data_IF_157788671808
#
_entry.id   IF_157788671808
#
_cell.length_a   1.000
_cell.length_b   1.000
_cell.length_c   1.000
_cell.angle_alpha   90.00
_cell.angle_beta   90.00
_cell.angle_gamma   90.00
#
_symmetry.space_group_name_H-M   'P 1'
#
loop_
_entity.id
_entity.type
_entity.pdbx_description
1 polymer ?
#
# COMPACT_ATOMS: atom_id res chain seq x y z
N UNK A 1 19.83 -22.95 -9.98
CA UNK A 1 20.73 -23.20 -9.67
C UNK A 1 20.77 -24.88 -8.99
N UNK A 2 20.07 -24.86 -7.65
CA UNK A 2 19.45 -25.85 -7.16
C UNK A 2 19.32 -27.38 -8.17
N UNK A 3 17.85 -26.73 -8.70
CA UNK A 3 17.43 -28.00 -9.91
C UNK A 3 17.84 -27.84 -11.28
N UNK A 4 19.46 -27.11 -11.47
CA UNK A 4 19.63 -26.92 -13.00
C UNK A 4 18.61 -26.64 -13.48
N UNK A 5 17.87 -25.64 -13.59
CA UNK A 5 16.82 -25.39 -14.67
C UNK A 5 17.11 -24.41 -15.70
N UNK A 6 17.23 -24.48 -16.79
CA UNK A 6 17.84 -23.60 -18.36
C UNK A 6 16.89 -22.35 -18.05
N UNK A 7 17.39 -21.57 -19.02
CA UNK A 7 17.08 -20.13 -18.69
C UNK A 7 15.65 -20.38 -19.89
N UNK A 8 15.77 -21.26 -20.73
CA UNK A 8 14.54 -21.78 -21.94
C UNK A 8 13.60 -22.56 -21.00
N UNK A 9 13.51 -23.13 -19.80
CA UNK A 9 12.35 -23.64 -19.01
C UNK A 9 12.15 -22.93 -18.71
N UNK A 10 10.52 -22.09 -19.43
CA UNK A 10 9.96 -20.86 -19.07
C UNK A 10 8.90 -20.97 -18.08
N UNK A 11 7.82 -22.28 -17.91
CA UNK A 11 7.22 -22.45 -17.30
C UNK A 11 7.67 -22.76 -15.63
N UNK A 12 8.84 -23.48 -15.37
CA UNK A 12 9.92 -23.81 -14.21
C UNK A 12 10.56 -22.64 -14.00
N UNK A 13 10.93 -21.21 -14.41
CA UNK A 13 11.31 -20.20 -14.08
C UNK A 13 9.82 -19.44 -13.98
N UNK A 14 8.34 -19.58 -14.39
CA UNK A 14 7.61 -18.85 -13.99
C UNK A 14 6.99 -19.35 -12.86
N UNK A 15 6.75 -20.79 -12.47
CA UNK A 15 6.70 -21.49 -11.13
C UNK A 15 7.49 -20.92 -9.99
N UNK A 16 8.93 -20.42 -10.49
CA UNK A 16 9.22 -19.72 -9.34
C UNK A 16 9.39 -18.62 -9.27
N UNK A 17 9.10 -17.71 -10.17
CA UNK A 17 8.40 -16.29 -10.20
C UNK A 17 7.09 -16.37 -9.65
N UNK A 18 6.31 -17.05 -9.19
CA UNK A 18 4.82 -17.52 -8.60
C UNK A 18 4.77 -17.48 -7.37
N UNK A 19 5.86 -18.63 -6.92
CA UNK A 19 6.66 -18.62 -5.49
C UNK A 19 7.07 -17.64 -4.46
N UNK A 20 8.02 -16.42 -5.69
CA UNK A 20 8.58 -15.26 -4.71
C UNK A 20 7.34 -14.53 -4.92
N UNK A 21 6.39 -14.03 -5.68
CA UNK A 21 4.74 -13.16 -5.75
C UNK A 21 4.33 -13.69 -5.03
N UNK A 22 4.06 -14.60 -4.26
CA UNK A 22 3.16 -15.04 -2.94
C UNK A 22 4.08 -14.95 -1.29
N UNK A 23 5.21 -15.31 -1.80
CA UNK A 23 6.11 -15.05 -0.39
C UNK A 23 6.75 -13.62 -0.14
N UNK A 24 7.06 -13.12 -1.34
CA UNK A 24 7.11 -11.59 -0.96
C UNK A 24 6.16 -10.52 -0.31
N UNK A 25 6.41 -9.36 0.40
CA UNK A 25 5.60 -8.38 1.18
C UNK A 25 5.55 -8.90 2.21
N UNK A 26 5.47 -10.09 2.48
CA UNK A 26 6.08 -10.33 4.34
C UNK A 26 4.77 -11.47 4.40
N UNK A 27 4.18 -11.73 5.38
CA UNK A 27 3.29 -12.31 5.47
C UNK A 27 1.99 -12.46 4.88
N UNK A 28 1.61 -12.09 4.16
CA UNK A 28 0.30 -11.92 3.69
C UNK A 28 -0.24 -13.29 2.93
N UNK A 29 0.30 -13.96 2.50
CA UNK A 29 -0.26 -15.28 2.04
C UNK A 29 -0.72 -16.17 3.19
N UNK A 30 0.18 -15.59 4.32
CA UNK A 30 -0.31 -16.36 6.13
C UNK A 30 -1.21 -16.26 6.94
N UNK A 31 -1.68 -14.83 6.77
CA UNK A 31 -2.93 -14.10 6.91
C UNK A 31 -2.78 -12.52 7.38
N UNK A 32 -1.48 -12.64 6.93
CA UNK A 32 -1.29 -10.75 7.40
C UNK A 32 -1.95 -10.16 6.20
N UNK A 33 -3.10 -8.60 6.05
CA UNK A 33 -3.44 -7.93 5.15
C UNK A 33 -4.81 -9.07 4.56
N UNK A 34 -5.38 -9.74 5.77
CA UNK A 34 -6.44 -10.98 4.78
C UNK A 34 -7.91 -10.37 5.56
N UNK A 35 -8.45 -10.67 4.16
CA UNK A 35 -9.96 -10.01 4.12
C UNK A 35 -10.71 -10.21 5.80
N UNK A 36 -10.49 -11.40 6.03
CA UNK A 36 -11.04 -11.95 6.90
C UNK A 36 -9.95 -12.09 8.28
N UNK A 37 -9.12 -11.20 8.70
CA UNK A 37 -8.37 -10.92 9.95
C UNK A 37 -8.74 -11.86 11.06
N UNK A 38 -10.09 -11.45 11.13
CA UNK A 38 -11.08 -12.14 12.80
C UNK A 38 -10.43 -13.65 12.74
N UNK A 39 -10.19 -13.96 11.89
CA UNK A 39 -10.33 -15.67 11.47
C UNK A 39 -8.52 -16.10 11.84
N UNK A 40 -8.19 -15.39 11.97
CA UNK A 40 -6.05 -15.57 12.14
C UNK A 40 -5.63 -15.43 13.42
N UNK A 41 -5.71 -16.56 13.71
CA UNK A 41 -5.17 -16.39 15.32
C UNK A 41 -3.23 -15.99 15.36
N UNK A 42 -3.25 -15.26 16.53
CA UNK A 42 -1.86 -14.53 16.86
C UNK A 42 -1.28 -14.18 16.02
N UNK A 43 -1.81 -12.79 15.28
CA UNK A 43 -1.42 -12.30 14.39
C UNK A 43 -0.12 -11.71 15.05
N UNK A 44 -0.23 -11.16 16.28
CA UNK A 44 1.32 -10.93 16.85
C UNK A 44 2.61 -11.68 16.56
N UNK A 45 2.05 -12.84 16.47
CA UNK A 45 3.49 -13.96 15.96
C UNK A 45 2.83 -14.73 14.47
N UNK A 46 2.63 -13.89 13.84
CA UNK A 46 2.70 -14.41 12.38
C UNK A 46 3.82 -14.97 11.69
N UNK A 47 3.55 -16.70 11.34
CA UNK A 47 4.66 -16.84 10.92
C UNK A 47 4.57 -16.52 9.81
N UNK A 48 6.17 -16.19 8.88
CA UNK A 48 6.41 -16.05 7.43
C UNK A 48 6.42 -17.06 6.74
N UNK A 49 5.85 -17.41 5.59
CA UNK A 49 5.81 -17.87 4.62
C UNK A 49 6.84 -19.38 4.21
N UNK A 50 7.22 -20.08 3.71
CA UNK A 50 8.14 -20.81 3.32
C UNK A 50 7.38 -21.64 2.14
N UNK A 51 8.32 -21.89 1.05
CA UNK A 51 8.18 -22.62 -0.41
C UNK A 51 8.90 -24.18 -0.08
N UNK A 52 8.34 -24.95 -0.71
CA UNK A 52 8.42 -26.19 -0.63
C UNK A 52 8.58 -26.51 -1.99
N UNK A 53 9.50 -26.16 -2.98
CA UNK A 53 9.57 -26.03 -3.82
C UNK A 53 10.41 -28.20 -4.19
N UNK A 54 9.73 -28.45 -6.00
CA UNK A 54 10.36 -29.43 -6.81
C UNK A 54 10.97 -29.28 -7.64
N UNK A 55 11.46 -30.13 -8.42
CA UNK A 55 12.14 -29.47 -9.15
C UNK A 55 11.36 -29.91 -10.90
N UNK A 56 10.36 -29.61 -10.85
CA UNK A 56 9.46 -29.85 -11.24
C UNK A 56 8.56 -28.62 -11.99
N UNK A 57 8.77 -27.73 -10.64
CA UNK A 57 8.07 -26.28 -10.52
C UNK A 57 6.98 -26.50 -9.85
N UNK A 58 6.32 -27.57 -9.59
CA UNK A 58 5.67 -27.99 -8.43
C UNK A 58 5.68 -27.49 -6.75
N UNK A 59 5.01 -26.69 -6.55
CA UNK A 59 5.38 -26.32 -4.61
C UNK A 59 4.19 -26.18 -3.49
N UNK A 60 4.39 -25.92 -2.84
CA UNK A 60 3.49 -25.91 -1.51
C UNK A 60 4.39 -24.56 -0.67
N UNK A 61 3.06 -24.03 -0.03
CA UNK A 61 3.17 -22.79 0.57
C UNK A 61 2.62 -23.08 1.87
N UNK A 62 3.64 -22.81 2.47
CA UNK A 62 3.61 -23.15 3.80
C UNK A 62 3.58 -22.28 5.25
N UNK A 63 3.48 -22.64 6.56
CA UNK A 63 4.44 -21.62 7.29
C UNK A 63 4.92 -22.61 8.11
N UNK A 64 5.58 -22.06 9.70
CA UNK A 64 6.12 -22.78 10.95
C UNK A 64 5.03 -23.25 11.83
N UNK A 65 5.09 -24.52 11.87
CA UNK A 65 3.88 -24.90 13.00
C UNK A 65 3.52 -23.84 14.24
N UNK A 66 4.65 -23.61 15.02
CA UNK A 66 5.16 -23.03 16.24
C UNK A 66 4.55 -21.35 16.14
N UNK A 67 3.85 -21.30 14.84
CA UNK A 67 3.80 -19.54 14.72
C UNK A 67 1.64 -19.04 14.52
N UNK A 68 1.75 -18.04 14.70
CA UNK A 68 0.03 -17.81 14.41
C UNK A 68 -0.02 -17.62 12.80
N UNK A 69 -1.25 -17.51 12.71
CA UNK A 69 -1.31 -16.91 11.23
C UNK A 69 -2.21 -18.21 10.62
N UNK A 70 -2.65 -18.42 9.42
CA UNK A 70 -2.85 -19.08 9.22
C UNK A 70 -2.89 -19.33 7.21
N UNK A 71 -2.05 -20.46 6.66
CA UNK A 71 -2.03 -20.75 5.23
C UNK A 71 -3.43 -21.69 4.72
N UNK A 72 -4.37 -20.68 4.06
CA UNK A 72 -5.28 -21.07 3.07
C UNK A 72 -5.22 -21.04 1.57
N UNK A 73 -6.28 -21.26 0.93
CA UNK A 73 -6.68 -21.14 -0.68
C UNK A 73 -6.78 -19.89 -0.60
N UNK A 74 -7.76 -19.02 0.08
CA UNK A 74 -7.97 -18.18 0.37
C UNK A 74 -6.61 -16.91 0.33
N UNK A 75 -5.67 -16.77 1.51
CA UNK A 75 -4.49 -16.05 1.88
C UNK A 75 -3.93 -16.31 0.87
N UNK A 76 -3.22 -17.17 0.38
CA UNK A 76 -2.74 -17.49 -0.91
C UNK A 76 -2.86 -16.73 -2.31
N UNK A 77 -4.14 -16.36 -2.84
CA UNK A 77 -5.47 -16.18 -3.69
C UNK A 77 -5.15 -14.24 -2.98
N UNK A 78 -5.28 -14.23 -2.07
CA UNK A 78 -5.48 -12.69 -1.88
C UNK A 78 -4.32 -12.17 -1.98
N UNK A 79 -3.22 -12.88 -1.95
CA UNK A 79 -1.57 -12.32 -2.29
C UNK A 79 -1.36 -12.93 -3.42
N UNK A 80 -1.88 -13.75 -4.33
CA UNK A 80 -1.50 -13.33 -5.76
C UNK A 80 -2.15 -12.77 -6.56
N UNK A 81 -2.97 -12.18 -6.25
CA UNK A 81 -3.86 -10.73 -7.08
C UNK A 81 -3.58 -9.14 -6.45
N UNK A 82 -2.51 -9.22 -5.17
CA UNK A 82 -1.90 -8.48 -4.61
C UNK A 82 -0.96 -7.64 -5.86
N UNK A 83 -0.74 -6.53 -6.12
CA UNK A 83 0.00 -5.57 -7.19
C UNK A 83 -0.45 -6.13 -8.18
N UNK A 84 -1.39 -6.87 -8.85
CA UNK A 84 -1.53 -7.31 -10.08
C UNK A 84 -1.83 -6.16 -10.93
N UNK A 85 -0.89 -6.25 -12.49
CA UNK A 85 -1.27 -5.58 -13.12
C UNK A 85 -2.26 -6.58 -14.67
N UNK A 86 -1.69 -6.74 -15.78
CA UNK A 86 -1.93 -7.90 -16.50
C UNK A 86 -1.78 -9.55 -16.39
N UNK A 87 -2.66 -10.27 -15.55
CA UNK A 87 -2.62 -11.59 -14.87
C UNK A 87 -2.21 -12.36 -16.34
N UNK A 88 -2.58 -12.11 -17.31
CA UNK A 88 -1.84 -13.12 -18.64
C UNK A 88 -0.46 -12.98 -19.21
N UNK A 89 0.26 -11.71 -18.93
CA UNK A 89 1.50 -11.06 -19.35
C UNK A 89 2.22 -10.24 -18.02
N UNK A 90 2.27 -10.80 -17.11
CA UNK A 90 3.10 -10.34 -16.35
C UNK A 90 4.88 -10.65 -16.27
N UNK A 91 4.81 -9.60 -16.78
CA UNK A 91 6.22 -9.60 -17.30
C UNK A 91 7.34 -9.31 -16.19
N UNK A 92 8.02 -10.26 -16.25
CA UNK A 92 9.57 -10.17 -15.24
C UNK A 92 11.13 -10.00 -15.84
N UNK A 93 11.79 -10.11 -15.54
CA UNK A 93 13.16 -9.96 -16.15
C UNK A 93 13.23 -10.99 -17.00
N UNK A 94 13.11 -12.60 -16.34
CA UNK A 94 13.79 -13.48 -17.10
C UNK A 94 12.55 -14.67 -17.53
N UNK A 95 11.27 -14.21 -17.39
CA UNK A 95 10.05 -14.67 -17.98
C UNK A 95 9.09 -14.12 -18.39
N UNK A 96 7.98 -13.75 -19.23
CA UNK A 96 6.45 -13.28 -19.11
C UNK A 96 5.11 -14.35 -18.37
N UNK A 97 5.26 -14.56 -17.19
CA UNK A 97 4.21 -15.31 -16.34
C UNK A 97 2.46 -15.34 -16.77
N UNK A 98 2.01 -16.16 -17.00
CA UNK A 98 0.60 -16.30 -16.87
C UNK A 98 -0.06 -17.04 -15.74
N UNK A 99 -0.29 -15.53 -14.74
CA UNK A 99 -1.06 -15.92 -13.60
C UNK A 99 -2.84 -16.37 -13.31
N UNK A 100 -3.06 -17.02 -15.02
CA UNK A 100 -4.40 -17.07 -14.97
C UNK A 100 -4.05 -18.55 -15.18
N UNK A 101 -3.09 -19.57 -15.06
CA UNK A 101 -3.09 -20.62 -15.40
C UNK A 101 -2.92 -21.51 -14.53
N UNK A 102 -2.61 -21.62 -13.44
CA UNK A 102 -1.87 -22.42 -12.52
C UNK A 102 -3.18 -23.01 -11.76
N UNK A 103 -3.05 -24.07 -11.02
CA UNK A 103 -4.01 -24.47 -10.12
C UNK A 103 -3.68 -24.51 -8.87
N UNK A 104 -4.39 -24.05 -7.55
CA UNK A 104 -4.14 -24.17 -6.12
C UNK A 104 -4.76 -25.27 -5.71
N UNK A 105 -4.59 -26.04 -4.80
CA UNK A 105 -5.00 -27.16 -4.01
C UNK A 105 -5.07 -27.19 -2.51
N UNK A 106 -5.85 -27.04 -1.83
CA UNK A 106 -5.91 -27.03 -0.47
C UNK A 106 -5.54 -28.26 0.40
N UNK A 107 -4.15 -28.32 1.04
CA UNK A 107 -4.07 -29.65 1.18
C UNK A 107 -4.29 -29.87 2.78
N UNK A 108 -5.13 -28.67 3.63
CA UNK A 108 -4.69 -28.23 5.14
C UNK A 108 -4.01 -28.49 5.74
N UNK A 109 -4.12 -27.86 6.97
CA UNK A 109 -2.81 -27.53 7.80
C UNK A 109 -1.56 -26.96 7.73
N UNK A 110 -2.53 -25.28 7.07
CA UNK A 110 -1.18 -24.29 6.68
C UNK A 110 -0.52 -24.82 5.51
N UNK A 111 -1.21 -25.48 4.35
CA UNK A 111 -0.15 -25.82 3.06
C UNK A 111 -1.31 -26.17 2.02
N UNK A 112 -0.96 -24.99 0.80
CA UNK A 112 -1.35 -25.15 -0.36
C UNK A 112 -0.07 -25.41 -1.33
N UNK A 113 -0.69 -26.62 -2.03
CA UNK A 113 -0.10 -26.60 -3.70
C UNK A 113 -0.46 -25.82 -4.32
N UNK A 114 0.60 -25.62 -5.21
CA UNK A 114 0.78 -24.89 -6.61
C UNK A 114 1.25 -25.64 -7.42
N UNK A 115 0.80 -25.58 -8.67
CA UNK A 115 1.09 -26.57 -10.14
C UNK A 115 0.23 -25.73 -11.29
N UNK A 116 1.16 -26.02 -12.56
CA UNK A 116 0.80 -26.42 -13.68
C UNK A 116 0.91 -24.40 -14.18
N UNK A 117 2.03 -24.13 -13.42
CA UNK A 117 2.10 -22.29 -14.07
C UNK A 117 2.88 -22.67 -15.35
N UNK A 118 2.33 -21.64 -16.10
CA UNK A 118 2.77 -21.16 -17.48
C UNK A 118 3.69 -20.25 -17.52
N UNK A 119 4.96 -20.05 -18.64
CA UNK A 119 5.58 -19.56 -18.44
C UNK A 119 6.06 -19.11 -20.00
N UNK A 120 6.20 -18.05 -20.61
CA UNK A 120 6.61 -17.91 -22.18
C UNK A 120 7.95 -16.35 -22.21
N UNK A 121 8.54 -16.54 -23.23
CA UNK A 121 9.87 -16.01 -23.19
C UNK A 121 10.00 -14.42 -22.81
N UNK A 122 10.78 -13.99 -22.18
CA UNK A 122 11.03 -12.58 -21.37
C UNK A 122 10.74 -11.45 -22.93
N UNK A 123 10.22 -9.99 -22.44
CA UNK A 123 10.55 -8.98 -23.54
C UNK A 123 11.97 -9.12 -23.95
N UNK A 124 12.04 -7.98 -24.99
CA UNK A 124 13.33 -7.37 -25.60
C UNK A 124 13.53 -6.38 -24.57
N UNK A 125 12.79 -5.96 -24.02
CA UNK A 125 12.98 -5.03 -22.65
C UNK A 125 13.62 -5.11 -21.65
N UNK A 126 14.29 -4.32 -20.95
CA UNK A 126 14.43 -3.88 -19.21
C UNK A 126 13.24 -3.27 -18.41
N UNK A 127 12.84 -4.11 -17.24
CA UNK A 127 12.11 -2.97 -16.41
C UNK A 127 13.16 -2.01 -15.77
N UNK A 128 13.26 -0.76 -15.71
CA UNK A 128 14.43 -0.45 -14.99
C UNK A 128 13.37 1.10 -13.73
N UNK A 129 14.23 1.25 -12.54
CA UNK A 129 14.16 1.81 -11.61
C UNK A 129 14.61 3.10 -11.28
N UNK A 130 13.58 4.07 -11.66
CA UNK A 130 14.64 5.47 -11.76
C UNK A 130 14.48 6.33 -10.81
N UNK A 131 15.17 6.74 -9.84
CA UNK A 131 15.33 7.64 -8.93
C UNK A 131 15.51 8.82 -9.16
N UNK A 132 14.95 10.20 -9.67
CA UNK A 132 15.50 11.94 -9.74
C UNK A 132 14.60 12.57 -9.08
N UNK A 133 15.42 13.71 -8.61
CA UNK A 133 15.12 14.34 -7.85
C UNK A 133 13.72 15.37 -8.70
N UNK A 134 12.61 15.45 -7.81
CA UNK A 134 11.32 15.78 -8.84
C UNK A 134 10.46 16.64 -7.55
N UNK A 135 11.43 17.93 -6.90
CA UNK A 135 10.90 19.21 -6.26
C UNK A 135 10.65 18.52 -5.05
N UNK A 136 10.03 19.20 -4.19
CA UNK A 136 9.63 19.20 -2.43
C UNK A 136 8.05 18.84 -2.51
N UNK A 137 8.56 18.33 -1.37
CA UNK A 137 6.45 17.79 -0.92
C UNK A 137 6.59 18.31 0.74
N UNK A 138 5.82 18.69 0.79
CA UNK A 138 5.61 18.84 2.36
C UNK A 138 3.69 18.33 2.65
N UNK A 139 3.94 17.68 3.77
CA UNK A 139 2.13 17.10 4.54
C UNK A 139 2.01 17.76 5.78
N UNK A 140 1.23 18.35 6.28
CA UNK A 140 0.19 18.60 7.78
C UNK A 140 -0.69 17.87 8.00
N UNK A 141 -1.13 17.97 9.09
CA UNK A 141 -2.20 16.85 9.44
C UNK A 141 -2.90 17.40 11.21
N UNK A 142 -3.83 17.99 10.84
CA UNK A 142 -4.98 18.20 12.26
C UNK A 142 -6.29 17.70 12.62
N UNK A 143 -6.19 16.96 14.02
CA UNK A 143 -7.36 16.57 14.16
C UNK A 143 -8.73 17.38 14.40
N UNK A 144 -9.66 17.12 14.06
CA UNK A 144 -10.71 18.10 14.43
C UNK A 144 -11.57 17.49 15.13
N UNK A 145 -11.97 17.72 16.36
CA UNK A 145 -13.18 17.09 17.33
C UNK A 145 -14.41 17.47 17.14
N UNK A 146 -15.45 17.39 17.19
CA UNK A 146 -16.61 17.78 17.34
C UNK A 146 -17.40 18.30 18.50
N UNK A 147 -18.33 18.77 18.14
CA UNK A 147 -19.18 18.95 17.16
C UNK A 147 -18.98 19.56 16.03
N UNK A 148 -19.81 18.85 14.65
CA UNK A 148 -19.53 19.34 13.29
C UNK A 148 -18.01 19.40 12.92
N UNK A 149 -17.30 18.32 13.32
CA UNK A 149 -15.90 17.79 13.38
C UNK A 149 -15.41 18.04 11.71
N UNK A 150 -16.28 17.65 10.60
CA UNK A 150 -15.97 18.13 9.38
C UNK A 150 -16.31 19.36 8.67
N UNK A 151 -17.37 19.80 9.02
CA UNK A 151 -17.60 21.08 8.59
C UNK A 151 -16.37 22.08 9.10
N UNK A 152 -15.92 21.86 10.30
CA UNK A 152 -14.81 22.59 10.83
C UNK A 152 -13.48 22.21 10.29
N UNK A 153 -13.45 20.98 9.54
CA UNK A 153 -12.17 20.48 8.64
C UNK A 153 -12.11 21.21 7.57
N UNK A 154 -13.32 21.28 6.47
CA UNK A 154 -13.36 22.07 5.63
C UNK A 154 -13.42 23.49 5.43
N UNK A 155 -13.88 24.09 6.73
CA UNK A 155 -13.61 25.52 7.27
C UNK A 155 -12.04 25.86 7.12
N UNK A 156 -11.38 24.62 8.23
CA UNK A 156 -10.11 25.13 8.52
C UNK A 156 -8.98 24.96 7.12
N UNK A 157 -9.38 23.84 6.12
CA UNK A 157 -8.51 23.66 5.20
C UNK A 157 -8.85 25.50 4.05
N UNK A 158 -10.04 25.53 4.11
CA UNK A 158 -10.47 26.46 3.35
C UNK A 158 -9.88 28.14 4.20
N UNK A 159 -9.19 27.92 5.27
CA UNK A 159 -8.80 29.53 5.76
C UNK A 159 -7.05 29.09 5.62
N UNK A 160 -6.96 27.76 5.63
CA UNK A 160 -5.23 27.91 5.15
C UNK A 160 -5.07 28.23 3.71
N UNK A 161 -5.44 27.25 3.10
CA UNK A 161 -5.86 27.90 1.23
C UNK A 161 -5.67 29.30 1.12
N UNK A 162 -6.65 29.81 1.71
CA UNK A 162 -7.23 31.28 1.54
C UNK A 162 -6.06 32.26 1.94
N UNK A 163 -4.87 32.09 3.34
CA UNK A 163 -3.85 32.69 3.47
C UNK A 163 -2.85 32.33 2.78
N UNK A 164 -2.60 31.40 2.22
CA UNK A 164 -1.36 30.67 1.57
C UNK A 164 -1.40 31.39 0.38
N UNK A 165 -2.67 31.71 -0.50
CA UNK A 165 -3.15 32.14 -1.73
C UNK A 165 -2.79 33.91 -1.56
N UNK A 166 -2.93 34.09 -0.30
CA UNK A 166 -2.93 35.76 0.01
C UNK A 166 -1.46 35.89 0.68
N UNK A 167 -0.37 35.28 0.43
CA UNK A 167 0.41 35.20 0.71
C UNK A 167 1.10 35.18 -0.46
N UNK A 168 1.05 34.63 -1.63
CA UNK A 168 1.23 35.00 -2.68
C UNK A 168 1.98 33.15 -2.92
N UNK A 169 1.64 32.19 -2.49
CA UNK A 169 1.72 30.90 -2.60
C UNK A 169 0.91 30.23 -3.65
N UNK A 170 1.44 29.98 -4.59
CA UNK A 170 0.71 28.66 -5.28
C UNK A 170 1.61 27.27 -6.06
N UNK A 171 0.95 26.41 -5.70
CA UNK A 171 1.75 25.60 -5.61
C UNK A 171 1.53 24.43 -6.95
N UNK A 172 2.70 23.44 -7.59
CA UNK A 172 2.10 22.94 -8.66
C UNK A 172 1.34 21.73 -8.14
N UNK A 173 1.09 21.16 -6.99
CA UNK A 173 -0.02 20.29 -6.15
C UNK A 173 -0.15 20.43 -5.62
N UNK A 174 -1.64 20.20 -5.27
CA UNK A 174 -1.89 20.60 -3.54
C UNK A 174 -3.34 18.94 -3.23
N UNK A 175 -3.11 18.77 -1.95
CA UNK A 175 -3.86 17.51 -1.71
C UNK A 175 -4.86 18.38 -0.31
N UNK A 176 -5.97 17.92 -0.23
CA UNK A 176 -6.71 18.01 1.08
C UNK A 176 -7.86 16.91 1.03
N UNK A 177 -7.36 15.98 2.07
CA UNK A 177 -7.52 14.80 2.80
C UNK A 177 -8.41 14.78 4.02
N UNK A 178 -9.51 14.09 4.32
CA UNK A 178 -10.22 13.81 5.70
C UNK A 178 -10.11 12.23 6.09
N UNK A 179 -9.26 12.10 7.08
CA UNK A 179 -8.98 11.01 7.53
C UNK A 179 -9.62 10.70 8.18
N UNK A 180 -10.32 8.81 8.02
CA UNK A 180 -11.37 8.99 8.70
C UNK A 180 -12.77 8.81 8.55
N UNK A 181 -12.70 9.61 7.46
CA UNK A 181 -13.99 9.60 6.61
C UNK A 181 -13.73 9.43 4.98
N UNK A 182 -13.16 9.55 4.33
CA UNK A 182 -13.64 9.27 2.73
C UNK A 182 -12.08 9.40 1.65
N UNK A 183 -10.96 9.70 2.64
CA UNK A 183 -9.21 9.36 2.11
C UNK A 183 -9.42 7.86 1.60
N UNK A 184 -9.33 7.31 1.88
CA UNK A 184 -9.29 5.54 1.42
C UNK A 184 -10.09 5.36 0.36
N UNK A 185 -11.64 5.15 0.63
CA UNK A 185 -12.65 4.92 -0.11
C UNK A 185 -13.60 5.60 -1.43
N UNK A 186 -12.98 7.31 -0.69
CA UNK A 186 -13.42 8.74 -1.82
C UNK A 186 -15.17 7.92 -1.08
N UNK A 187 -16.24 8.49 -2.68
CA UNK A 187 -17.61 8.18 -1.93
C UNK A 187 -17.85 7.16 -2.07
N UNK A 188 -17.68 5.71 -2.04
CA UNK A 188 -17.73 4.36 -2.21
C UNK A 188 -18.82 4.44 -0.30
N UNK A 189 -18.24 5.18 0.50
CA UNK A 189 -19.02 4.51 1.79
C UNK A 189 -19.95 6.59 2.03
N UNK A 190 -21.02 6.22 2.65
CA UNK A 190 -22.06 7.82 3.11
C UNK A 190 -21.48 8.03 4.20
N UNK A 191 -21.27 9.35 4.23
CA UNK A 191 -21.08 10.49 5.20
C UNK A 191 -21.59 10.22 6.51
N UNK A 192 -20.78 9.69 7.44
CA UNK A 192 -21.62 9.54 8.82
C UNK A 192 -22.76 10.97 8.78
N UNK A 193 -23.40 11.06 9.82
CA UNK A 193 -24.69 11.98 10.24
C UNK A 193 -23.90 12.34 11.23
N UNK A 194 -23.27 12.19 12.13
CA UNK A 194 -22.42 12.51 13.61
C UNK A 194 -21.14 11.82 13.13
N UNK A 195 -20.20 13.21 13.22
CA UNK A 195 -18.74 12.78 13.04
C UNK A 195 -18.14 13.13 14.37
N UNK A 196 -17.18 12.12 15.34
CA UNK A 196 -17.29 12.72 16.89
C UNK A 196 -15.49 13.28 16.45
N UNK A 197 -14.90 12.90 15.48
CA UNK A 197 -13.35 13.43 14.95
C UNK A 197 -13.01 13.25 13.22
N UNK A 198 -12.19 13.90 13.00
CA UNK A 198 -11.81 13.59 11.73
C UNK A 198 -10.76 14.65 11.55
N UNK A 199 -9.37 13.33 10.64
CA UNK A 199 -8.02 14.58 10.95
C UNK A 199 -8.25 15.00 9.15
N UNK A 200 -7.98 15.91 9.62
CA UNK A 200 -7.87 16.84 7.69
C UNK A 200 -6.15 16.89 7.96
N UNK A 201 -5.69 16.59 6.74
CA UNK A 201 -4.45 16.48 5.80
C UNK A 201 -4.20 16.98 4.50
N UNK A 202 -3.38 17.59 4.32
CA UNK A 202 -3.29 18.63 3.61
C UNK A 202 -1.52 18.46 3.13
N UNK A 203 -0.98 18.48 2.12
CA UNK A 203 -0.26 18.26 0.96
C UNK A 203 -0.19 19.12 0.07
N UNK A 204 1.15 19.74 -0.01
CA UNK A 204 1.64 20.90 -1.02
C UNK A 204 3.26 20.00 -1.49
N UNK A 205 3.39 19.97 -3.54
CA UNK A 205 4.35 19.77 -4.12
C UNK A 205 4.69 20.72 -4.80
N UNK A 206 6.14 21.22 -5.12
CA UNK A 206 6.68 22.41 -5.50
C UNK A 206 8.14 22.50 -5.86
N UNK A 207 8.44 22.84 -6.90
CA UNK A 207 10.05 22.87 -7.07
C UNK A 207 10.42 24.27 -6.16
N UNK A 208 9.92 25.10 -5.51
CA UNK A 208 10.33 25.89 -4.60
C UNK A 208 10.27 25.83 -3.41
N UNK A 209 11.31 25.22 -2.74
CA UNK A 209 11.79 24.87 -1.13
C UNK A 209 10.79 25.91 -0.13
N UNK A 210 10.86 27.00 -0.62
CA UNK A 210 10.37 27.71 0.44
C UNK A 210 9.26 28.29 0.50
N UNK A 211 8.58 28.30 -0.95
CA UNK A 211 6.74 28.21 -1.22
C UNK A 211 7.02 26.73 0.10
N UNK A 212 7.47 25.84 -0.05
CA UNK A 212 6.66 24.37 0.69
C UNK A 212 7.08 25.06 2.15
N UNK A 213 7.77 25.10 2.44
CA UNK A 213 7.77 25.16 3.95
C UNK A 213 7.58 26.70 4.32
N UNK A 214 6.84 27.69 3.70
CA UNK A 214 5.86 28.35 3.91
C UNK A 214 4.66 27.67 4.27
N UNK A 215 4.16 26.83 3.43
CA UNK A 215 2.63 25.99 3.58
C UNK A 215 2.82 25.54 5.25
N UNK A 216 3.92 24.63 5.72
CA UNK A 216 3.95 24.77 7.12
C UNK A 216 4.10 24.94 8.36
N UNK A 217 3.92 26.63 7.81
CA UNK A 217 4.00 27.66 9.03
C UNK A 217 2.79 28.08 8.98
N UNK A 218 1.75 27.95 7.97
CA UNK A 218 -0.19 28.15 7.95
C UNK A 218 -0.37 26.47 8.78
N UNK A 219 -0.10 25.60 9.18
CA UNK A 219 -0.55 24.62 9.68
C UNK A 219 -0.64 24.67 11.17
N UNK A 220 0.20 24.66 12.26
CA UNK A 220 0.01 25.53 13.63
C UNK A 220 -1.35 26.63 14.14
N UNK A 221 -0.67 27.58 13.74
CA UNK A 221 -1.82 29.05 13.68
C UNK A 221 -2.81 28.89 13.49
N UNK A 222 -3.18 28.05 12.83
CA UNK A 222 -4.95 27.91 12.30
C UNK A 222 -5.53 27.30 14.03
N UNK A 223 -5.26 26.50 14.77
CA UNK A 223 -5.51 25.69 16.00
C UNK A 223 -5.86 27.10 17.20
N UNK A 224 -5.52 28.35 16.96
CA UNK A 224 -5.90 29.04 17.61
C UNK A 224 -6.65 30.49 17.05
N UNK A 225 -6.73 30.24 15.82
CA UNK A 225 -7.14 31.30 15.23
C UNK A 225 -8.34 31.13 14.37
N UNK A 226 -8.59 29.55 14.23
CA UNK A 226 -10.19 29.09 13.68
C UNK A 226 -10.59 28.55 14.29
N UNK A 227 -11.71 27.66 13.72
CA UNK A 227 -12.58 26.70 14.65
C UNK A 227 -11.94 26.69 15.75
N UNK A 228 -12.94 26.32 16.47
CA UNK A 228 -12.68 25.32 18.05
C UNK A 228 -12.56 23.62 17.99
N UNK A 229 -12.22 23.08 18.82
CA UNK A 229 -11.64 21.84 18.95
C UNK A 229 -10.59 21.02 17.82
N UNK A 230 -9.17 22.36 17.65
CA UNK A 230 -8.20 21.56 16.45
C UNK A 230 -7.41 21.13 17.63
N UNK A 231 -6.59 19.86 17.46
CA UNK A 231 -5.63 19.16 18.18
C UNK A 231 -5.04 18.39 17.35
N UNK A 232 -3.68 17.76 17.65
CA UNK A 232 -3.19 16.65 16.96
C UNK A 232 -1.96 17.06 16.54
N UNK A 233 -1.65 18.39 16.71
CA UNK A 233 -0.37 18.63 15.68
C UNK A 233 1.34 18.69 16.54
N UNK A 234 1.20 17.21 17.22
CA UNK A 234 2.26 17.13 17.95
C UNK A 234 4.00 16.30 17.04
N UNK A 235 3.19 16.14 15.80
CA UNK A 235 4.85 16.45 14.67
C UNK A 235 5.74 17.59 14.53
N UNK A 236 4.56 18.94 15.04
CA UNK A 236 5.73 20.19 14.50
C UNK A 236 5.08 20.70 13.46
N UNK A 237 6.07 21.58 12.94
CA UNK A 237 5.65 22.38 11.83
C UNK A 237 6.22 21.60 10.36
N UNK A 238 5.36 21.08 9.03
CA UNK A 238 6.16 20.72 8.23
C UNK A 238 6.79 20.95 7.48
N UNK A 239 8.03 20.51 7.04
CA UNK A 239 9.19 20.50 6.58
C UNK A 239 8.81 20.24 5.04
N UNK A 240 9.73 21.26 3.91
CA UNK A 240 10.04 21.07 2.64
C UNK A 240 10.89 19.28 2.74
N UNK A 241 10.39 18.18 2.35
CA UNK A 241 11.22 16.95 2.17
C UNK A 241 11.39 16.72 0.35
N UNK A 242 12.70 16.26 0.10
CA UNK A 242 12.71 16.23 -1.38
C UNK A 242 12.26 14.67 -2.03
N UNK A 243 11.53 15.11 -3.16
CA UNK A 243 11.09 13.87 -3.82
C UNK A 243 11.88 13.45 -4.77
#
# INVERSE_FOLDING_TARGET
YEFGWKNNEYDKIAAGTLAGHITECGAQCSGGNFTNWQDVPDMANLGYPIIEMSADGTFCITKHEDTGGLVSRETVTEQILYEMGDPKNYISPDVCVDFTSFNLKDLGNDRVEVNNVIGSEPTDNYKVSISYFAGYKASGQLTISGPQAYEKAQLTADIIWKRLKKAGCQFDDTSTEYLGLSSCHGDINPVPKQINEVVLRLGVKDHDKDKVNRFGMEIAPVITSGPPGITGFSGGRPKAQEI
#
